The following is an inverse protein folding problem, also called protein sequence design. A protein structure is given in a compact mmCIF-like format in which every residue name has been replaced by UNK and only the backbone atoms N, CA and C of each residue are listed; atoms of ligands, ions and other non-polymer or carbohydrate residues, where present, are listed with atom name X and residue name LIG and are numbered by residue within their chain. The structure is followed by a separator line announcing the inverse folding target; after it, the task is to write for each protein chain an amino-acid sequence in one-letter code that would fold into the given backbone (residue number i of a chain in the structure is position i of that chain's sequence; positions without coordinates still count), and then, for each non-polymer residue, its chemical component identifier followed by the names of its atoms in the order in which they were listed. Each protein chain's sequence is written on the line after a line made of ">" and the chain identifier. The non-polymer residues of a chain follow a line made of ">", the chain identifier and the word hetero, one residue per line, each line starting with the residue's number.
data_IF_439356916259
#
_entry.id   IF_439356916259
#
_cell.length_a   1.000
_cell.length_b   1.000
_cell.length_c   1.000
_cell.angle_alpha   90.00
_cell.angle_beta   90.00
_cell.angle_gamma   90.00
#
_symmetry.space_group_name_H-M   'P 1'
#
loop_
_entity.id
_entity.type
_entity.pdbx_description
1 polymer ?
#
# COMPACT_ATOMS: atom_id res chain seq x y z
N UNK A 1 -4.24 12.21 5.98
CA UNK A 1 -3.20 11.70 5.92
C UNK A 1 -2.71 11.26 4.59
N UNK A 2 -1.32 11.18 4.27
CA UNK A 2 -1.09 10.75 2.71
C UNK A 2 -0.11 9.89 2.75
N UNK A 3 -0.28 8.89 1.52
CA UNK A 3 0.83 7.75 1.42
C UNK A 3 1.19 8.01 -0.16
N UNK A 4 2.87 8.20 0.27
CA UNK A 4 3.40 8.60 -0.87
C UNK A 4 4.52 7.53 -1.40
N UNK A 5 4.42 6.64 -2.24
CA UNK A 5 5.25 5.89 -3.04
C UNK A 5 6.13 6.11 -3.44
N UNK A 6 7.65 5.64 -3.36
CA UNK A 6 9.03 5.57 -4.07
C UNK A 6 9.01 5.20 -5.08
N UNK A 7 8.23 3.93 -5.30
CA UNK A 7 8.25 2.81 -6.49
C UNK A 7 6.90 3.09 -7.29
N UNK A 8 7.14 2.34 -8.69
CA UNK A 8 5.46 2.63 -9.17
C UNK A 8 4.38 1.81 -9.21
N UNK A 9 3.52 2.37 -9.08
CA UNK A 9 1.94 1.63 -9.09
C UNK A 9 1.94 0.47 -9.74
N UNK A 10 1.31 -0.69 -8.83
CA UNK A 10 0.70 -1.12 -9.48
C UNK A 10 -0.55 -1.21 -11.12
N UNK A 11 0.19 -0.95 -12.27
CA UNK A 11 -0.67 -1.02 -13.36
C UNK A 11 -1.83 -1.10 -13.37
N UNK A 12 -2.83 -0.07 -13.44
CA UNK A 12 -4.13 0.66 -13.28
C UNK A 12 -4.22 0.86 -11.77
N UNK A 13 -3.64 0.51 -10.66
CA UNK A 13 -3.84 0.61 -9.24
C UNK A 13 -3.45 2.16 -8.80
N UNK A 14 -4.38 2.42 -7.60
CA UNK A 14 -3.98 3.51 -7.25
C UNK A 14 -3.66 3.37 -5.74
N UNK A 15 -4.00 1.71 -5.23
CA UNK A 15 -4.15 1.72 -3.81
C UNK A 15 -2.70 0.37 -4.00
N UNK A 16 -2.06 -0.06 -4.73
CA UNK A 16 -0.73 -1.19 -4.61
C UNK A 16 0.52 0.11 -5.61
N UNK A 17 2.10 -0.55 -4.63
CA UNK A 17 2.79 0.13 -4.91
C UNK A 17 3.63 -1.77 -5.19
N UNK A 18 4.29 -1.53 -6.74
CA UNK A 18 5.24 -2.26 -7.02
C UNK A 18 6.44 -2.20 -6.12
N UNK A 19 7.21 -3.69 -5.33
CA UNK A 19 8.36 -3.59 -5.21
C UNK A 19 9.37 -3.84 -6.21
N UNK A 20 10.80 -3.13 -6.41
CA UNK A 20 11.76 -3.63 -7.38
C UNK A 20 13.10 -4.40 -6.82
N UNK A 21 12.40 -5.18 -7.95
CA UNK A 21 14.25 -6.67 -7.84
C UNK A 21 15.10 -5.98 -8.07
N UNK A 22 16.05 -6.75 -7.24
CA UNK A 22 17.47 -6.57 -7.56
C UNK A 22 18.05 -7.23 -8.42
N UNK A 23 17.64 -8.43 -9.23
CA UNK A 23 17.78 -9.02 -10.23
C UNK A 23 16.54 -8.81 -11.21
N UNK A 24 16.87 -8.19 -12.39
CA UNK A 24 15.31 -8.17 -13.26
C UNK A 24 14.79 -9.02 -13.71
N UNK A 25 13.46 -9.59 -12.97
CA UNK A 25 12.08 -10.14 -13.68
C UNK A 25 12.45 -10.71 -15.12
N UNK A 26 11.96 -12.36 -15.35
CA UNK A 26 11.71 -12.63 -16.41
C UNK A 26 10.53 -12.22 -17.11
N UNK A 27 9.87 -12.77 -18.50
CA UNK A 27 8.77 -12.85 -18.80
C UNK A 27 7.61 -13.73 -17.93
N UNK A 28 6.81 -12.98 -17.42
CA UNK A 28 5.90 -13.82 -16.71
C UNK A 28 6.37 -13.93 -15.59
N UNK A 29 7.19 -12.97 -14.94
CA UNK A 29 7.46 -13.20 -13.41
C UNK A 29 7.13 -11.57 -12.65
N UNK A 30 6.42 -11.35 -11.55
CA UNK A 30 5.74 -10.62 -11.08
C UNK A 30 6.59 -10.25 -9.84
N UNK A 31 6.82 -8.87 -10.03
CA UNK A 31 6.93 -8.35 -8.78
C UNK A 31 6.04 -8.37 -7.03
N UNK A 32 6.16 -8.71 -6.03
CA UNK A 32 5.32 -8.58 -5.00
C UNK A 32 4.82 -6.79 -5.04
N UNK A 33 3.39 -6.48 -4.47
CA UNK A 33 3.66 -5.19 -3.91
C UNK A 33 2.42 -4.67 -2.91
N UNK A 34 2.98 -3.57 -2.49
CA UNK A 34 2.25 -3.19 -0.95
C UNK A 34 1.06 -2.58 -1.25
N UNK A 35 -0.29 -3.28 -0.77
CA UNK A 35 -0.94 -2.41 -0.04
C UNK A 35 -1.08 -1.71 1.36
N UNK A 36 -1.20 -0.52 1.61
CA UNK A 36 -2.00 -0.21 2.89
C UNK A 36 -3.09 0.15 3.19
N UNK A 37 -4.09 -0.31 4.24
CA UNK A 37 -4.80 -0.31 4.60
C UNK A 37 -5.37 0.07 6.30
N UNK A 38 -6.73 0.50 6.41
CA UNK A 38 -6.77 0.50 7.81
C UNK A 38 -6.88 -0.35 8.53
N UNK A 39 -5.69 -0.38 9.80
CA UNK A 39 -5.96 -1.45 10.53
C UNK A 39 -7.06 -1.92 11.70
N UNK A 40 -7.85 -0.60 11.80
CA UNK A 40 -9.06 -0.96 11.97
C UNK A 40 -10.55 -1.55 11.56
N UNK A 41 -9.88 -1.75 10.40
CA UNK A 41 -10.76 -2.60 9.29
C UNK A 41 -11.15 -3.87 9.11
N UNK A 42 -11.91 -4.74 8.88
CA UNK A 42 -12.11 -6.34 8.64
C UNK A 42 -10.93 -5.54 6.94
N UNK A 43 -9.81 -6.79 7.34
CA UNK A 43 -8.63 -7.07 5.89
C UNK A 43 -9.09 -8.49 5.44
N UNK A 44 -9.26 -8.49 4.14
CA UNK A 44 -9.59 -9.66 3.20
C UNK A 44 -8.07 -9.94 2.47
N UNK A 45 -7.92 -10.92 1.73
CA UNK A 45 -7.45 -11.07 0.33
C UNK A 45 -8.05 -9.87 -0.80
N UNK A 46 -8.95 -9.55 -0.17
CA UNK A 46 -9.31 -8.45 -1.20
C UNK A 46 -8.90 -7.33 -1.20
N UNK A 47 -8.43 -6.87 -0.49
CA UNK A 47 -7.18 -5.65 0.01
C UNK A 47 -6.18 -5.69 -1.42
N UNK A 48 -5.64 -7.04 -1.57
CA UNK A 48 -5.38 -6.98 -2.73
C UNK A 48 -5.77 -7.05 -4.65
N UNK A 49 -6.60 -6.59 -4.56
CA UNK A 49 -7.54 -5.98 -5.42
C UNK A 49 -6.92 -4.75 -6.13
N UNK A 50 -6.76 -4.62 -7.45
CA UNK A 50 -6.84 -3.38 -7.89
C UNK A 50 -8.26 -2.16 -7.27
N UNK A 51 -7.68 -1.09 -6.89
CA UNK A 51 -8.39 0.09 -6.45
C UNK A 51 -9.61 -0.58 -5.11
N UNK A 52 -8.67 -1.64 -4.23
CA UNK A 52 -10.03 -2.16 -3.70
C UNK A 52 -10.96 -0.73 -2.26
N UNK A 53 -11.53 -1.57 -2.14
CA UNK A 53 -12.01 -0.49 -1.21
C UNK A 53 -11.45 -0.51 0.42
N UNK A 54 -10.81 -1.77 0.67
CA UNK A 54 -10.48 -2.35 1.99
C UNK A 54 -9.02 -1.58 1.73
N UNK A 55 -8.20 -0.73 0.93
CA UNK A 55 -6.81 -0.40 0.86
C UNK A 55 -6.76 1.30 0.53
N UNK A 56 -6.24 1.60 1.37
CA UNK A 56 -5.51 3.04 0.72
C UNK A 56 -5.06 3.83 -0.56
N UNK A 57 -6.00 4.63 -1.57
CA UNK A 57 -5.03 5.53 -2.52
C UNK A 57 -3.67 6.16 -1.89
N UNK A 58 -2.89 5.95 -3.06
CA UNK A 58 -1.60 6.31 -3.10
C UNK A 58 -1.67 7.94 -3.83
N UNK A 59 -1.16 9.07 -3.13
CA UNK A 59 -1.22 10.21 -3.59
C UNK A 59 -2.75 11.23 -2.88
N UNK A 60 -3.57 10.18 -2.22
CA UNK A 60 -5.07 11.11 -1.84
C UNK A 60 -4.85 11.19 -0.58
N UNK A 61 -5.31 12.62 -0.29
CA UNK A 61 -5.45 12.88 0.78
C UNK A 61 -6.66 12.06 1.91
N UNK A 62 -6.37 11.17 2.62
CA UNK A 62 -7.04 10.47 3.85
C UNK A 62 -7.65 11.25 4.62
N UNK A 63 -8.94 11.44 4.96
CA UNK A 63 -9.21 12.66 6.89
C UNK A 63 -9.36 11.31 7.59
N UNK A 64 -8.78 11.52 8.41
CA UNK A 64 -8.28 10.90 9.77
C UNK A 64 -9.77 10.88 10.50
N UNK A 65 -10.57 11.84 10.41
CA UNK A 65 -11.90 12.55 11.15
C UNK A 65 -11.26 13.98 12.11
N UNK A 66 -12.51 14.06 12.95
CA UNK A 66 -12.26 15.72 13.60
C UNK A 66 -12.03 15.15 14.57
N UNK A 67 -11.34 15.56 15.61
CA UNK A 67 -10.35 15.55 16.64
C UNK A 67 -11.27 16.36 17.95
N UNK A 68 -12.02 16.04 19.17
CA UNK A 68 -12.39 17.13 19.77
C UNK A 68 -11.91 16.66 21.15
N UNK A 69 -9.99 16.55 21.45
CA UNK A 69 -9.87 16.49 22.14
C UNK A 69 -9.46 14.83 23.02
N UNK A 70 -8.33 14.73 22.87
CA UNK A 70 -7.87 12.93 24.15
C UNK A 70 -7.06 12.90 23.61
N UNK A 71 -6.37 11.49 22.95
CA UNK A 71 -5.39 10.62 22.36
C UNK A 71 -6.20 10.04 20.97
N UNK A 72 -5.53 10.61 19.85
CA UNK A 72 -5.84 9.80 18.79
C UNK A 72 -4.52 8.29 18.35
N UNK A 73 -5.35 7.52 18.22
CA UNK A 73 -4.77 5.92 17.51
C UNK A 73 -4.73 5.89 16.28
N UNK A 74 -3.71 5.97 15.54
CA UNK A 74 -4.03 5.08 13.82
C UNK A 74 -3.04 3.81 14.19
N UNK A 75 -3.92 3.38 13.25
CA UNK A 75 -3.33 1.76 12.88
C UNK A 75 -3.37 1.83 11.69
N UNK A 76 -1.59 1.49 10.40
CA UNK A 76 -2.22 1.24 9.47
C UNK A 76 -1.49 -0.36 9.26
N UNK A 77 -2.04 -0.96 8.29
CA UNK A 77 -1.55 -1.97 7.91
C UNK A 77 -0.77 -2.51 6.21
N UNK A 78 -0.05 -2.71 6.02
CA UNK A 78 1.36 -2.52 4.71
C UNK A 78 1.16 -4.51 4.21
N UNK A 79 0.57 -4.38 3.86
CA UNK A 79 -0.06 -5.68 3.35
C UNK A 79 0.71 -6.02 2.10
N UNK A 80 1.69 -6.98 1.92
CA UNK A 80 2.26 -8.10 1.30
C UNK A 80 1.32 -8.50 0.04
N UNK A 81 0.89 -8.14 -1.10
CA UNK A 81 0.24 -8.68 -2.32
C UNK A 81 1.23 -9.39 -3.56
N UNK A 82 0.91 -10.19 -4.06
CA UNK A 82 0.89 -10.79 -5.01
C UNK A 82 0.36 -11.56 -5.91
N UNK A 83 0.17 -11.26 -7.57
CA UNK A 83 -0.68 -11.57 -8.50
C UNK A 83 -0.21 -12.57 -9.61
N UNK A 84 0.86 -13.16 -9.08
CA UNK A 84 1.16 -14.45 -9.65
C UNK A 84 2.57 -15.13 -9.22
N UNK A 85 3.28 -15.88 -9.57
CA UNK A 85 4.79 -16.69 -9.26
C UNK A 85 5.57 -15.24 -8.72
N UNK A 86 6.36 -15.36 -7.80
CA UNK A 86 7.36 -14.05 -7.78
C UNK A 86 8.26 -14.97 -7.37
N UNK A 87 9.64 -14.83 -8.13
CA UNK A 87 10.51 -15.55 -8.01
C UNK A 87 11.95 -15.07 -7.02
N UNK A 88 12.33 -15.97 -6.11
CA UNK A 88 13.50 -16.04 -5.31
C UNK A 88 14.47 -14.28 -5.58
N UNK A 89 14.31 -13.49 -4.72
CA UNK A 89 15.04 -12.20 -5.12
C UNK A 89 15.20 -11.30 -4.14
N UNK A 90 15.48 -10.11 -3.83
CA UNK A 90 15.54 -9.48 -2.96
C UNK A 90 14.51 -7.85 -3.36
N UNK A 91 13.82 -7.46 -3.10
CA UNK A 91 12.70 -6.38 -3.74
C UNK A 91 12.50 -5.39 -2.52
N UNK A 92 12.89 -4.25 -2.51
CA UNK A 92 12.89 -3.05 -2.30
C UNK A 92 12.03 -2.08 -2.56
N UNK A 93 11.23 -1.32 -1.67
CA UNK A 93 10.14 -0.27 -1.69
C UNK A 93 10.34 0.40 -0.36
N UNK A 94 10.07 1.42 -0.75
CA UNK A 94 9.50 2.86 0.52
C UNK A 94 8.34 3.20 0.32
N UNK A 95 7.71 3.97 1.19
CA UNK A 95 6.34 4.74 1.40
C UNK A 95 6.71 5.12 2.77
N UNK A 96 6.47 6.68 2.32
CA UNK A 96 5.96 8.04 3.10
C UNK A 96 4.80 7.99 3.45
N UNK A 97 4.83 7.95 4.88
CA UNK A 97 3.52 8.31 5.54
C UNK A 97 3.25 9.52 6.20
N UNK A 98 2.59 10.29 5.78
CA UNK A 98 2.36 11.78 6.07
C UNK A 98 0.99 12.24 6.73
N UNK A 99 1.17 13.15 8.01
CA UNK A 99 -0.22 13.37 8.70
C UNK A 99 0.01 14.86 9.17
N UNK A 100 -1.14 15.55 8.23
CA UNK A 100 -1.56 16.63 8.64
C UNK A 100 -2.63 16.37 9.75
N UNK A 101 -2.53 17.48 10.66
CA UNK A 101 -3.21 17.74 12.16
C UNK A 101 -3.62 19.09 12.37
N UNK A 102 -4.93 19.50 11.71
CA UNK A 102 -5.08 20.77 12.01
C UNK A 102 -6.52 21.23 12.97
#
# INVERSE_FOLDING_TARGET
>A
MTLKPYNELVNASKTGMTMSPNIPLKDKEVAPYITVSDAAKKITNAVCNNNSAEALEFYAGQSLGKYNGGTVYKSLSFNLCANGNIPTNTYKGSIDVSFLIE
#
